data_IF_976148384766
#
_entry.id   IF_976148384766
#
_cell.length_a   1.000
_cell.length_b   1.000
_cell.length_c   1.000
_cell.angle_alpha   90.00
_cell.angle_beta   90.00
_cell.angle_gamma   90.00
#
_symmetry.space_group_name_H-M   'P 1'
#
loop_
_entity.id
_entity.type
_entity.pdbx_description
1 polymer ?
#
# COMPACT_ATOMS: atom_id res chain seq x y z
N UNK A 1 22.46 23.60 61.94
CA UNK A 1 22.57 24.81 61.93
C UNK A 1 21.90 25.50 60.92
N UNK A 2 20.70 26.44 60.45
CA UNK A 2 20.50 26.61 59.28
C UNK A 2 20.80 27.44 58.20
N UNK A 3 21.13 27.42 56.98
CA UNK A 3 21.04 28.53 56.16
C UNK A 3 20.28 28.41 54.43
N UNK A 4 19.65 28.68 54.61
CA UNK A 4 18.84 29.48 52.98
C UNK A 4 18.51 28.54 51.86
N UNK A 5 17.59 28.13 51.18
CA UNK A 5 17.16 28.28 50.14
C UNK A 5 17.75 28.96 48.94
N UNK A 6 17.56 28.54 47.80
CA UNK A 6 17.39 29.43 46.54
C UNK A 6 16.32 28.23 45.76
N UNK A 7 15.12 28.36 45.76
CA UNK A 7 14.07 27.79 44.65
C UNK A 7 14.75 28.19 43.39
N UNK A 8 15.35 27.29 42.14
CA UNK A 8 15.35 27.80 40.75
C UNK A 8 14.14 27.11 39.84
N UNK A 9 13.12 28.58 40.01
CA UNK A 9 12.25 28.14 39.08
C UNK A 9 12.11 28.20 37.73
N UNK A 10 12.61 27.17 36.57
CA UNK A 10 12.81 26.76 35.43
C UNK A 10 11.72 26.88 34.70
N UNK A 11 11.05 28.12 34.01
CA UNK A 11 10.42 28.45 33.07
C UNK A 11 10.84 27.65 31.43
N UNK A 12 9.85 26.00 31.72
CA UNK A 12 10.17 25.74 30.17
C UNK A 12 9.05 26.86 29.62
N UNK A 13 9.42 27.55 28.40
CA UNK A 13 9.30 27.81 27.39
C UNK A 13 9.08 26.58 26.37
N UNK A 14 8.05 26.15 26.10
CA UNK A 14 7.40 25.22 25.43
C UNK A 14 7.00 26.31 23.79
N UNK A 15 8.55 26.78 23.17
CA UNK A 15 8.22 26.59 22.11
C UNK A 15 7.67 26.04 21.55
N UNK A 16 6.32 25.74 20.95
CA UNK A 16 5.94 24.96 19.61
C UNK A 16 6.28 25.58 18.62
N UNK A 17 7.44 24.77 17.91
CA UNK A 17 7.84 24.20 16.26
C UNK A 17 6.33 24.67 15.97
N UNK A 18 5.73 25.27 15.48
CA UNK A 18 4.46 25.24 14.27
C UNK A 18 5.17 25.06 13.08
N UNK A 19 5.01 23.78 12.70
CA UNK A 19 5.01 23.46 11.19
C UNK A 19 4.41 24.24 10.71
N UNK A 20 4.93 24.96 9.77
CA UNK A 20 4.31 26.32 8.59
C UNK A 20 4.42 25.02 7.64
N UNK A 21 2.53 24.56 7.58
CA UNK A 21 2.88 23.72 6.42
C UNK A 21 2.83 24.50 4.98
N UNK A 22 4.16 24.14 4.76
CA UNK A 22 4.65 24.74 3.07
C UNK A 22 3.40 24.36 2.34
N UNK A 23 2.17 25.67 1.94
CA UNK A 23 1.57 25.70 0.61
C UNK A 23 2.34 25.73 -0.46
N UNK A 24 3.14 24.76 -1.34
CA UNK A 24 3.54 24.46 -2.64
C UNK A 24 2.06 25.57 -3.52
N UNK A 25 2.50 26.76 -3.51
CA UNK A 25 1.63 27.10 -5.37
C UNK A 25 2.05 26.76 -6.56
N UNK A 26 2.67 25.07 -6.27
CA UNK A 26 3.42 24.62 -7.61
C UNK A 26 1.47 23.74 -8.07
N UNK A 27 1.29 23.84 -8.93
CA UNK A 27 -0.01 23.16 -9.60
C UNK A 27 0.66 21.59 -9.66
N UNK A 28 -0.23 20.89 -9.25
CA UNK A 28 0.44 19.33 -9.17
C UNK A 28 1.05 18.70 -10.41
N UNK A 29 1.64 18.25 -10.86
CA UNK A 29 2.20 17.81 -12.10
C UNK A 29 1.15 16.61 -12.49
N UNK A 30 0.84 16.52 -13.16
CA UNK A 30 -0.41 16.15 -14.51
C UNK A 30 0.11 14.74 -15.05
N UNK A 31 1.12 14.21 -14.41
CA UNK A 31 2.02 13.20 -15.36
C UNK A 31 2.19 12.35 -14.10
N UNK A 32 2.19 12.81 -12.48
CA UNK A 32 1.73 12.37 -11.97
C UNK A 32 1.42 10.88 -11.66
N UNK A 33 0.96 9.78 -11.18
CA UNK A 33 0.30 8.61 -10.84
C UNK A 33 -0.41 9.20 -9.97
N UNK A 34 -2.31 9.18 -10.13
CA UNK A 34 -3.19 9.13 -9.00
C UNK A 34 -3.17 8.38 -7.63
N UNK A 35 -3.22 8.47 -6.69
CA UNK A 35 -2.92 7.93 -5.24
C UNK A 35 -4.52 7.47 -4.87
N UNK A 36 -4.84 6.31 -4.87
CA UNK A 36 -6.70 6.36 -4.39
C UNK A 36 -6.99 6.92 -2.97
N UNK A 37 -7.71 7.10 -2.77
CA UNK A 37 -7.91 8.55 -1.36
C UNK A 37 -8.43 6.24 -0.53
N UNK A 38 -8.37 6.58 0.54
CA UNK A 38 -8.77 5.79 1.14
C UNK A 38 -9.99 5.08 1.30
N UNK A 39 -11.13 5.70 0.79
CA UNK A 39 -12.78 5.80 0.69
C UNK A 39 -12.82 5.06 -0.51
N UNK A 40 -11.91 5.37 -1.73
CA UNK A 40 -12.16 5.12 -3.10
C UNK A 40 -11.49 3.90 -3.52
N UNK A 41 -11.31 3.26 -2.98
CA UNK A 41 -11.09 1.76 -2.80
C UNK A 41 -11.44 0.46 -2.35
N UNK A 42 -12.79 0.05 -3.07
CA UNK A 42 -13.79 -0.67 -2.79
C UNK A 42 -13.08 -1.99 -2.44
N UNK A 43 -12.12 -2.86 -2.80
CA UNK A 43 -11.75 -4.13 -2.15
C UNK A 43 -11.12 -3.60 -0.68
N UNK A 44 -10.47 -2.57 -0.58
CA UNK A 44 -10.68 -2.59 1.22
C UNK A 44 -11.04 -3.05 2.24
N UNK A 45 -10.55 -3.81 3.44
CA UNK A 45 -11.45 -4.40 4.02
C UNK A 45 -11.93 -5.80 3.64
N UNK A 46 -11.76 -6.24 2.10
CA UNK A 46 -11.94 -7.71 1.38
C UNK A 46 -11.09 -8.59 1.11
N UNK A 47 -11.25 -9.82 1.16
CA UNK A 47 -10.06 -10.64 0.35
C UNK A 47 -10.41 -11.39 -0.41
N UNK A 48 -9.60 -11.63 -1.53
CA UNK A 48 -9.74 -12.36 -2.62
C UNK A 48 -8.79 -13.40 -2.90
N UNK A 49 -9.00 -14.43 -3.50
CA UNK A 49 -7.92 -15.50 -4.51
C UNK A 49 -7.95 -15.09 -5.51
N UNK A 50 -6.94 -14.87 -6.09
CA UNK A 50 -6.64 -14.52 -7.66
C UNK A 50 -5.57 -16.20 -7.61
N UNK A 51 -6.05 -16.81 -8.93
CA UNK A 51 -5.24 -17.91 -9.96
C UNK A 51 -4.82 -17.75 -11.57
N UNK A 52 -4.04 -17.63 -11.17
CA UNK A 52 -3.00 -17.91 -12.52
C UNK A 52 -2.56 -19.39 -12.67
N UNK A 53 -3.58 -19.99 -12.73
CA UNK A 53 -3.24 -21.62 -12.86
C UNK A 53 -2.49 -22.25 -11.88
N UNK A 54 -1.09 -22.40 -12.53
CA UNK A 54 0.07 -23.21 -11.45
C UNK A 54 0.50 -22.14 -10.13
N UNK A 55 0.20 -20.89 -9.91
CA UNK A 55 0.35 -20.08 -8.48
C UNK A 55 -1.33 -19.33 -8.36
N UNK A 56 -1.75 -19.53 -7.41
CA UNK A 56 -2.46 -18.82 -6.72
C UNK A 56 -2.33 -18.46 -5.57
N UNK A 57 -2.88 -17.35 -5.00
CA UNK A 57 -2.56 -16.19 -3.83
C UNK A 57 -3.79 -15.78 -3.39
N UNK A 58 -3.94 -15.83 -2.12
CA UNK A 58 -5.13 -14.91 -1.34
C UNK A 58 -4.56 -13.34 -0.90
N UNK A 59 -5.14 -12.31 -1.32
CA UNK A 59 -5.27 -11.44 -1.07
C UNK A 59 -5.62 -10.74 -0.01
N UNK A 60 -5.58 -9.76 0.85
CA UNK A 60 -6.27 -9.51 1.80
C UNK A 60 -5.91 -7.72 2.30
N UNK A 61 -7.10 -7.22 1.36
CA UNK A 61 -6.59 -5.87 1.41
C UNK A 61 -7.02 -4.98 2.75
N UNK A 62 -5.94 -4.92 3.50
CA UNK A 62 -6.42 -4.27 4.78
C UNK A 62 -7.03 -3.04 4.73
N UNK A 63 -6.45 -2.29 4.13
CA UNK A 63 -6.57 -0.61 3.50
C UNK A 63 -6.32 -0.41 1.78
N UNK A 64 -6.57 0.90 1.31
CA UNK A 64 -5.91 1.17 0.25
C UNK A 64 -4.56 1.27 0.09
N UNK A 65 -3.89 1.12 1.10
CA UNK A 65 -1.87 1.24 1.04
C UNK A 65 -1.65 -0.08 2.05
N UNK A 66 -2.57 -1.00 2.41
CA UNK A 66 -1.74 -1.72 2.82
C UNK A 66 -2.69 -3.08 2.67
N UNK A 67 -1.84 -4.57 2.22
CA UNK A 67 -2.23 -5.49 1.59
C UNK A 67 -1.59 -7.14 2.51
N UNK A 68 -2.67 -7.81 2.79
CA UNK A 68 -2.08 -9.40 3.03
C UNK A 68 -1.49 -10.23 2.40
N UNK A 69 -0.76 -10.14 1.74
CA UNK A 69 -0.47 -11.18 1.02
C UNK A 69 -0.30 -12.88 1.26
N UNK A 70 -1.02 -13.47 0.60
CA UNK A 70 -0.44 -15.33 1.30
C UNK A 70 -0.57 -16.30 -0.07
N UNK A 71 0.63 -16.82 -0.01
CA UNK A 71 0.97 -18.35 -0.76
C UNK A 71 -0.19 -19.06 -0.78
N UNK A 72 -0.07 -19.94 -1.88
CA UNK A 72 -0.98 -21.11 -1.86
C UNK A 72 -1.05 -22.10 -0.69
N UNK A 73 0.23 -22.34 -0.38
CA UNK A 73 0.41 -23.50 1.04
C UNK A 73 0.44 -23.04 2.15
N UNK A 74 -0.08 -21.22 2.26
CA UNK A 74 -0.19 -20.56 3.25
C UNK A 74 0.73 -20.58 4.36
N UNK A 75 2.00 -20.91 3.59
CA UNK A 75 2.56 -20.63 4.90
C UNK A 75 3.99 -18.91 4.22
N UNK A 76 3.77 -18.57 3.29
CA UNK A 76 4.72 -17.49 3.69
C UNK A 76 3.49 -16.34 3.20
N UNK A 77 2.96 -15.49 4.16
CA UNK A 77 2.20 -14.49 4.47
C UNK A 77 2.91 -13.59 4.57
N UNK A 78 2.79 -12.43 4.24
CA UNK A 78 3.44 -11.19 4.41
C UNK A 78 2.42 -9.98 4.35
N UNK A 79 2.26 -8.77 5.33
CA UNK A 79 1.57 -7.71 5.02
C UNK A 79 2.83 -6.81 4.35
N UNK A 80 2.23 -6.47 3.09
CA UNK A 80 3.02 -5.00 2.41
C UNK A 80 2.41 -3.93 2.13
N UNK A 81 3.41 -2.76 1.96
CA UNK A 81 2.39 -1.69 1.84
C UNK A 81 2.35 -1.74 0.21
N UNK A 82 1.56 -1.32 -0.39
CA UNK A 82 0.80 -0.83 -1.92
C UNK A 82 0.32 0.36 -2.23
N UNK A 83 0.96 0.56 -3.28
CA UNK A 83 0.13 1.82 -3.97
C UNK A 83 -0.97 1.56 -5.50
N UNK A 84 -2.24 2.33 -4.67
CA UNK A 84 -2.86 2.19 -5.93
C UNK A 84 -3.36 3.13 -6.71
N UNK A 85 -3.70 2.60 -7.89
CA UNK A 85 -4.31 4.03 -8.94
C UNK A 85 -5.34 3.37 -9.64
N UNK A 86 -6.39 4.10 -9.12
CA UNK A 86 -7.30 3.90 -10.28
C UNK A 86 -7.13 4.32 -11.80
N UNK A 87 -7.44 2.97 -12.71
CA UNK A 87 -7.54 3.30 -14.00
C UNK A 87 -9.00 3.47 -14.47
N UNK A 88 -9.95 3.22 -13.98
CA UNK A 88 -11.51 3.79 -14.68
C UNK A 88 -12.30 2.45 -13.27
N UNK A 89 -13.53 3.03 -13.63
CA UNK A 89 -14.69 2.52 -12.53
C UNK A 89 -13.62 0.46 -12.49
N UNK A 90 -14.35 0.12 -11.27
CA UNK A 90 -13.48 -1.59 -11.27
C UNK A 90 -12.39 -1.75 -11.43
N UNK A 91 -11.27 -1.08 -12.10
CA UNK A 91 -10.03 -1.38 -12.76
C UNK A 91 -8.72 -0.79 -11.78
N UNK A 92 -8.20 -1.28 -11.02
CA UNK A 92 -7.12 -0.78 -10.23
C UNK A 92 -5.66 -1.23 -10.50
N UNK A 93 -5.07 -0.35 -10.79
CA UNK A 93 -3.22 -0.89 -10.85
C UNK A 93 -3.06 -1.21 -9.21
N UNK A 94 -2.39 -1.70 -8.95
CA UNK A 94 -1.51 -2.35 -7.46
C UNK A 94 -0.30 -2.82 -7.48
N UNK A 95 0.46 -2.00 -6.88
CA UNK A 95 2.10 -2.05 -7.10
C UNK A 95 2.40 -2.12 -5.43
N UNK A 96 3.37 -3.30 -5.26
CA UNK A 96 4.25 -3.81 -4.47
C UNK A 96 5.66 -3.97 -4.20
N UNK A 97 6.49 -3.98 -3.77
CA UNK A 97 7.60 -4.30 -3.49
C UNK A 97 7.73 -5.18 -1.78
N UNK A 98 8.25 -6.27 -2.34
CA UNK A 98 8.63 -7.51 -0.75
C UNK A 98 9.42 -7.59 -0.55
N UNK A 99 10.72 -6.82 -1.12
CA UNK A 99 12.34 -6.85 -0.87
C UNK A 99 13.03 -6.00 -2.13
N UNK A 100 14.10 -5.92 -2.18
CA UNK A 100 15.34 -5.24 -3.30
C UNK A 100 14.65 -6.07 -3.87
N UNK A 101 14.96 -5.76 -5.62
CA UNK A 101 14.52 -6.29 -7.08
C UNK A 101 13.66 -7.37 -6.87
N UNK A 102 12.55 -7.50 -6.09
CA UNK A 102 11.09 -8.06 -6.33
C UNK A 102 9.91 -7.04 -6.20
N UNK A 103 9.45 -7.02 -7.42
CA UNK A 103 8.37 -5.49 -7.91
C UNK A 103 6.75 -6.80 -8.49
N UNK A 104 5.86 -6.73 -7.91
CA UNK A 104 5.12 -6.66 -8.40
C UNK A 104 4.10 -6.08 -9.01
N UNK A 105 2.79 -5.58 -9.99
CA UNK A 105 2.37 -4.89 -10.78
C UNK A 105 0.58 -6.05 -10.79
N UNK A 106 -0.39 -5.24 -10.48
CA UNK A 106 -1.34 -6.03 -10.99
C UNK A 106 -1.88 -4.86 -11.65
N UNK A 107 -2.75 -5.38 -12.22
CA UNK A 107 -3.56 -4.87 -12.88
C UNK A 107 -5.45 -5.50 -12.74
N UNK A 108 -5.90 -5.22 -11.69
CA UNK A 108 -7.26 -5.79 -11.21
C UNK A 108 -8.52 -5.10 -11.94
N UNK A 109 -9.18 -6.10 -12.63
CA UNK A 109 -10.42 -5.56 -12.92
C UNK A 109 -11.61 -6.55 -12.18
N UNK A 110 -12.17 -5.71 -10.90
CA UNK A 110 -13.06 -6.38 -10.46
C UNK A 110 -13.83 -6.73 -11.07
N UNK A 111 -14.61 -5.86 -11.71
CA UNK A 111 -15.97 -5.97 -12.32
C UNK A 111 -16.11 -6.96 -13.41
N UNK A 112 -14.77 -7.38 -14.15
CA UNK A 112 -14.42 -8.60 -15.12
C UNK A 112 -14.13 -9.53 -13.94
N UNK A 113 -13.93 -9.73 -12.68
CA UNK A 113 -13.14 -11.10 -12.32
C UNK A 113 -11.83 -11.49 -12.63
N UNK A 114 -10.88 -10.51 -13.39
CA UNK A 114 -9.79 -10.67 -13.57
C UNK A 114 -8.40 -9.89 -13.29
N UNK A 115 -7.57 -10.55 -13.10
CA UNK A 115 -6.45 -10.31 -12.69
C UNK A 115 -5.08 -10.35 -13.62
N UNK A 116 -4.36 -9.60 -13.93
CA UNK A 116 -2.89 -9.26 -14.81
C UNK A 116 -2.01 -9.17 -13.91
N UNK A 117 -0.97 -10.01 -14.31
CA UNK A 117 0.33 -9.89 -13.50
C UNK A 117 1.52 -9.37 -13.83
N UNK A 118 2.70 -8.49 -13.33
CA UNK A 118 3.73 -8.55 -13.58
C UNK A 118 4.66 -8.88 -12.75
N UNK A 119 5.27 -9.34 -12.61
CA UNK A 119 6.47 -9.94 -11.16
C UNK A 119 7.85 -9.84 -11.75
N UNK A 120 8.71 -9.00 -11.08
CA UNK A 120 9.72 -9.04 -11.28
C UNK A 120 10.71 -9.56 -10.37
N UNK A 121 11.21 -10.55 -10.54
CA UNK A 121 12.53 -11.14 -9.27
C UNK A 121 14.08 -10.48 -9.64
N UNK A 122 14.48 -10.73 -8.39
CA UNK A 122 16.26 -9.99 -8.20
C UNK A 122 17.19 -10.66 -9.24
N UNK A 123 16.47 -11.90 -9.49
CA UNK A 123 17.83 -12.26 -10.79
C UNK A 123 17.27 -11.47 -12.00
N UNK A 124 16.35 -10.53 -12.25
CA UNK A 124 16.01 -9.89 -13.38
C UNK A 124 14.85 -10.38 -14.18
N UNK A 125 14.43 -11.99 -13.90
CA UNK A 125 13.80 -12.36 -14.70
C UNK A 125 12.13 -11.55 -14.86
N UNK A 126 11.43 -12.15 -15.61
CA UNK A 126 10.15 -11.61 -15.64
C UNK A 126 8.85 -12.47 -15.55
N UNK A 127 8.08 -12.68 -14.28
CA UNK A 127 6.55 -13.42 -14.91
C UNK A 127 5.67 -12.53 -15.14
N UNK A 128 5.01 -13.24 -16.69
CA UNK A 128 3.35 -12.27 -16.70
C UNK A 128 2.24 -13.56 -16.60
N UNK A 129 1.33 -12.90 -16.35
CA UNK A 129 0.59 -13.66 -15.60
C UNK A 129 -0.76 -13.17 -16.10
N UNK A 130 -2.03 -14.16 -16.60
CA UNK A 130 -3.47 -13.57 -16.60
C UNK A 130 -4.01 -14.60 -15.46
N UNK A 131 -4.95 -13.91 -14.49
CA UNK A 131 -5.92 -15.29 -13.66
C UNK A 131 -7.53 -14.54 -13.46
N UNK A 132 -7.78 -15.36 -12.45
CA UNK A 132 -9.02 -14.96 -12.17
C UNK A 132 -9.21 -14.07 -11.29
N UNK A 133 -10.11 -13.38 -10.38
CA UNK A 133 -10.15 -12.79 -9.50
C UNK A 133 -11.58 -12.72 -8.70
N UNK A 134 -11.42 -13.59 -7.29
CA UNK A 134 -12.53 -14.42 -6.57
C UNK A 134 -12.98 -13.54 -5.24
N UNK A 135 -14.26 -12.92 -5.24
CA UNK A 135 -14.07 -12.64 -3.62
C UNK A 135 -13.92 -14.00 -2.92
N UNK A 136 -13.58 -13.55 -1.71
CA UNK A 136 -13.98 -14.85 -0.12
C UNK A 136 -14.50 -13.98 0.41
N UNK A 137 -15.18 -15.00 1.34
CA UNK A 137 -16.07 -14.27 2.35
C UNK A 137 -15.04 -14.84 3.70
#
# INVERSE_FOLDING_TARGET
MKLHQFAALAFFASIGLAHAAESSDIAPDPHVVDIVAPTDFPPAGHSYAVDFGKQKFRLDFKSSSEMTFTSPDGKNTQTVQITVTRIRPDVYLVFWSRKAGQYVVHVEDFGRRVAYSNIFLPDGSVQRLKGTLTPID
#
